data_IF_058503151809
#
_entry.id   IF_058503151809
#
_cell.length_a   1.000
_cell.length_b   1.000
_cell.length_c   1.000
_cell.angle_alpha   90.00
_cell.angle_beta   90.00
_cell.angle_gamma   90.00
#
_symmetry.space_group_name_H-M   'P 1'
#
loop_
_entity.id
_entity.type
_entity.pdbx_description
1 polymer ?
#
# COMPACT_ATOMS: atom_id res chain seq x y z
N UNK A 1 82.84 5.21 -49.32
CA UNK A 1 81.65 4.62 -49.20
C UNK A 1 80.60 5.43 -48.56
N UNK A 2 79.49 5.94 -48.74
CA UNK A 2 78.14 6.83 -48.09
C UNK A 2 77.30 5.86 -47.46
N UNK A 3 76.99 5.77 -46.21
CA UNK A 3 76.13 5.05 -45.47
C UNK A 3 75.17 5.70 -45.55
N UNK A 4 73.67 4.89 -45.80
CA UNK A 4 72.45 5.68 -46.05
C UNK A 4 71.73 5.62 -44.84
N UNK A 5 71.18 6.77 -44.58
CA UNK A 5 70.27 6.97 -43.58
C UNK A 5 68.88 6.94 -43.41
N UNK A 6 68.23 5.64 -42.78
CA UNK A 6 67.21 5.26 -41.83
C UNK A 6 66.37 5.88 -41.31
N UNK A 7 65.26 6.57 -41.88
CA UNK A 7 64.05 7.67 -40.58
C UNK A 7 63.10 6.49 -40.76
N UNK A 8 63.21 5.76 -38.83
CA UNK A 8 62.05 6.15 -37.95
C UNK A 8 61.46 6.72 -38.11
N UNK A 9 59.91 7.04 -38.25
CA UNK A 9 58.85 7.52 -37.76
C UNK A 9 58.05 7.13 -36.72
N UNK A 10 58.70 8.07 -35.37
CA UNK A 10 57.55 7.57 -34.24
C UNK A 10 56.10 8.07 -34.12
N UNK A 11 55.11 6.80 -33.78
CA UNK A 11 53.89 7.37 -33.56
C UNK A 11 53.50 7.81 -32.33
N UNK A 12 53.79 8.63 -31.75
CA UNK A 12 53.22 9.41 -30.27
C UNK A 12 51.26 8.94 -30.06
N UNK A 13 51.17 8.37 -29.64
CA UNK A 13 49.68 7.93 -28.89
C UNK A 13 49.41 8.95 -28.22
N UNK A 14 48.77 9.75 -28.12
CA UNK A 14 48.08 10.84 -27.05
C UNK A 14 46.87 10.15 -26.44
N UNK A 15 46.82 9.73 -25.15
CA UNK A 15 46.11 9.28 -24.41
C UNK A 15 45.00 10.31 -23.83
N UNK A 16 43.90 10.43 -24.42
CA UNK A 16 42.68 11.02 -23.72
C UNK A 16 42.50 10.93 -22.36
N UNK A 17 42.20 12.04 -21.13
CA UNK A 17 41.69 11.35 -19.81
C UNK A 17 40.26 10.98 -20.13
N UNK A 18 39.98 10.13 -19.10
CA UNK A 18 38.63 9.67 -19.04
C UNK A 18 37.96 10.41 -18.15
N UNK A 19 37.21 11.29 -18.15
CA UNK A 19 36.42 11.86 -17.01
C UNK A 19 35.26 10.77 -16.51
N UNK A 20 36.17 10.38 -15.25
CA UNK A 20 34.85 9.98 -14.28
C UNK A 20 33.34 10.50 -14.62
N UNK A 21 32.65 9.97 -15.05
CA UNK A 21 31.09 10.42 -14.81
C UNK A 21 30.64 9.92 -13.07
N UNK A 22 30.07 11.04 -12.37
CA UNK A 22 30.08 10.75 -11.26
C UNK A 22 28.44 10.04 -11.28
N UNK A 23 28.67 9.20 -10.59
CA UNK A 23 27.10 8.35 -10.12
C UNK A 23 26.20 9.04 -10.01
N UNK A 24 25.15 8.92 -10.75
CA UNK A 24 23.53 9.46 -10.68
C UNK A 24 23.14 9.30 -9.29
N UNK A 25 22.80 10.11 -8.04
CA UNK A 25 22.22 10.01 -6.83
C UNK A 25 21.16 9.16 -7.39
N UNK A 26 20.69 8.26 -6.35
CA UNK A 26 19.60 7.18 -6.91
C UNK A 26 19.47 6.43 -7.75
N UNK A 27 20.91 5.39 -8.39
CA UNK A 27 21.21 4.33 -8.93
C UNK A 27 21.40 3.48 -7.88
N UNK A 28 20.40 2.41 -7.37
CA UNK A 28 20.78 1.35 -6.71
C UNK A 28 19.52 1.07 -5.67
N UNK A 29 19.66 -0.08 -4.79
CA UNK A 29 18.83 -0.54 -4.16
C UNK A 29 18.17 0.76 -3.45
N UNK A 30 17.34 0.40 -2.18
CA UNK A 30 17.48 1.40 -1.47
C UNK A 30 17.84 1.43 -0.09
N UNK A 31 18.32 1.92 0.51
CA UNK A 31 19.19 2.20 1.59
C UNK A 31 17.84 1.69 2.66
N UNK A 32 18.22 0.98 3.96
CA UNK A 32 16.85 0.17 4.68
C UNK A 32 18.00 0.58 5.94
N UNK A 33 16.97 1.07 6.55
CA UNK A 33 17.29 1.96 8.27
C UNK A 33 15.81 1.08 9.42
N UNK A 34 16.79 0.94 10.44
CA UNK A 34 15.88 0.81 11.40
C UNK A 34 15.01 1.87 12.07
N UNK A 35 14.01 1.48 12.26
CA UNK A 35 12.86 2.72 13.11
C UNK A 35 12.78 2.44 14.34
N UNK A 36 12.62 3.91 15.13
CA UNK A 36 12.82 3.14 16.79
C UNK A 36 11.20 2.29 16.94
N UNK A 37 11.09 1.07 17.79
CA UNK A 37 10.76 0.77 18.46
C UNK A 37 9.87 0.85 19.96
N UNK A 38 9.32 -0.04 20.71
CA UNK A 38 9.50 0.38 22.07
C UNK A 38 9.74 -0.18 22.81
N UNK A 39 10.64 0.01 23.75
CA UNK A 39 11.61 -1.06 24.41
C UNK A 39 10.62 -1.94 25.24
N UNK A 40 10.95 -3.47 25.47
CA UNK A 40 10.92 -4.38 26.20
C UNK A 40 9.12 -4.78 25.53
N UNK A 41 8.91 -4.65 24.28
CA UNK A 41 7.82 -5.00 23.48
C UNK A 41 8.76 -6.36 22.78
N UNK A 42 7.44 -7.46 22.64
CA UNK A 42 8.09 -8.76 21.72
C UNK A 42 8.19 -8.65 20.45
N UNK A 43 6.86 -7.85 19.64
CA UNK A 43 6.31 -7.64 18.55
C UNK A 43 6.50 -6.00 18.39
N UNK A 44 6.55 -5.38 17.43
CA UNK A 44 6.36 -3.95 16.96
C UNK A 44 6.36 -4.00 15.66
N UNK A 45 5.07 -3.50 14.96
CA UNK A 45 5.52 -3.30 13.31
C UNK A 45 4.09 -2.33 13.27
N UNK A 46 5.17 -1.68 12.13
CA UNK A 46 4.28 -0.76 11.03
C UNK A 46 3.36 -1.15 9.73
N UNK A 47 2.00 -1.19 10.22
CA UNK A 47 1.28 -1.59 9.21
C UNK A 47 0.24 -0.61 8.62
N UNK A 48 0.79 0.97 8.36
CA UNK A 48 0.69 1.69 7.15
C UNK A 48 1.56 3.37 7.74
N UNK A 49 1.67 3.83 6.65
CA UNK A 49 2.33 5.27 6.42
C UNK A 49 1.09 5.87 5.87
N UNK A 50 1.08 7.54 6.50
CA UNK A 50 0.41 8.64 5.69
C UNK A 50 1.54 8.71 4.34
N UNK A 51 0.78 9.72 3.86
CA UNK A 51 1.62 10.18 2.08
C UNK A 51 2.54 10.92 2.76
N UNK A 52 2.52 11.85 3.84
CA UNK A 52 3.80 12.97 4.52
C UNK A 52 4.82 12.41 5.12
N UNK A 53 4.90 10.57 5.31
CA UNK A 53 5.44 10.35 5.92
C UNK A 53 5.97 10.72 7.72
N UNK A 54 5.05 11.68 7.74
CA UNK A 54 4.91 12.20 9.36
C UNK A 54 4.66 11.07 10.34
N UNK A 55 3.77 10.74 10.27
CA UNK A 55 2.40 9.31 10.75
C UNK A 55 2.85 8.39 10.56
N UNK A 56 2.89 7.49 11.20
CA UNK A 56 3.02 5.70 10.67
C UNK A 56 2.18 5.10 12.00
N UNK A 57 1.36 3.85 11.86
CA UNK A 57 0.70 3.12 12.59
C UNK A 57 0.77 1.61 12.39
N UNK A 58 0.37 0.89 13.53
CA UNK A 58 0.51 -0.13 13.47
C UNK A 58 0.47 -1.05 15.10
N UNK A 59 0.70 -1.42 15.41
CA UNK A 59 0.66 -2.46 16.51
C UNK A 59 2.13 -2.74 17.35
N UNK A 60 2.09 -3.02 18.92
CA UNK A 60 3.02 -3.54 19.81
C UNK A 60 2.37 -4.74 20.39
N UNK A 61 3.25 -5.51 21.09
CA UNK A 61 2.86 -6.85 21.93
C UNK A 61 3.72 -7.12 22.61
N UNK A 62 3.47 -7.39 23.69
CA UNK A 62 4.36 -7.60 25.40
C UNK A 62 4.41 -9.02 24.87
N UNK A 63 4.04 -10.08 24.13
CA UNK A 63 4.62 -11.51 24.31
C UNK A 63 3.90 -12.35 23.01
N UNK A 64 4.21 -13.04 22.55
CA UNK A 64 3.32 -13.71 21.64
C UNK A 64 1.58 -13.75 21.94
N UNK A 65 1.49 -13.78 22.61
CA UNK A 65 -0.15 -14.52 23.21
C UNK A 65 -0.83 -12.69 23.94
N UNK A 66 0.23 -12.23 24.40
CA UNK A 66 -0.13 -10.71 24.63
C UNK A 66 -1.39 -10.17 23.82
N UNK A 67 -2.09 -9.32 24.17
CA UNK A 67 -2.92 -8.07 23.97
C UNK A 67 -1.89 -7.13 23.02
N UNK A 68 -2.54 -7.06 21.70
CA UNK A 68 -2.32 -5.61 20.70
C UNK A 68 -2.53 -3.95 21.29
N UNK A 69 -1.71 -3.61 21.21
CA UNK A 69 -1.42 -2.50 21.50
C UNK A 69 -1.60 -1.45 20.30
N UNK A 70 -2.31 -0.56 20.09
CA UNK A 70 -2.02 0.47 18.98
C UNK A 70 -0.89 1.77 19.27
N UNK A 71 -0.16 1.81 18.09
CA UNK A 71 1.21 2.46 18.47
C UNK A 71 1.30 3.38 17.02
N UNK A 72 0.89 4.57 17.43
CA UNK A 72 1.27 5.74 16.44
C UNK A 72 2.28 6.45 16.52
N UNK A 73 3.42 6.28 15.48
CA UNK A 73 4.71 7.19 15.47
C UNK A 73 4.37 7.97 15.10
N UNK A 74 5.15 9.51 15.38
CA UNK A 74 5.24 10.70 14.91
C UNK A 74 6.64 10.61 14.90
N UNK A 75 6.60 11.28 13.56
CA UNK A 75 8.20 11.94 13.48
C UNK A 75 9.26 10.98 13.49
N UNK A 76 8.89 9.52 13.25
CA UNK A 76 9.59 7.93 13.91
C UNK A 76 9.91 7.70 15.27
N UNK A 77 9.02 8.79 16.24
CA UNK A 77 8.78 8.25 17.71
C UNK A 77 7.27 7.74 17.78
N UNK A 78 8.01 6.37 18.30
CA UNK A 78 6.29 5.60 18.74
C UNK A 78 6.04 6.33 20.01
N UNK A 79 4.21 5.77 19.51
CA UNK A 79 3.46 6.59 20.90
C UNK A 79 2.60 5.01 20.78
N UNK A 80 3.08 4.35 22.22
CA UNK A 80 1.95 4.09 22.53
C UNK A 80 0.18 4.11 22.92
N UNK A 81 -0.38 3.91 22.24
CA UNK A 81 -2.03 4.46 22.80
C UNK A 81 -2.61 3.81 23.46
N UNK A 82 -2.19 2.32 23.75
CA UNK A 82 -2.81 1.30 24.69
C UNK A 82 -3.61 0.54 24.33
N UNK A 83 -3.78 -0.52 24.82
CA UNK A 83 -4.54 -2.01 24.38
C UNK A 83 -5.90 -1.63 23.85
N UNK A 84 -5.88 -1.88 22.38
CA UNK A 84 -6.62 -1.91 21.42
C UNK A 84 -7.27 -3.94 21.37
N UNK A 85 -8.16 -4.16 21.44
CA UNK A 85 -8.63 -5.70 21.46
C UNK A 85 -8.95 -5.61 19.92
N UNK A 86 -8.99 -7.07 19.63
CA UNK A 86 -9.35 -7.12 18.33
C UNK A 86 -8.32 -6.15 17.23
N UNK A 87 -6.91 -5.81 17.46
CA UNK A 87 -5.83 -5.53 16.47
C UNK A 87 -5.26 -6.47 16.10
N UNK A 88 -5.03 -7.81 16.62
CA UNK A 88 -3.92 -8.58 16.22
C UNK A 88 -4.68 -9.74 14.89
N UNK A 89 -5.81 -9.32 14.21
CA UNK A 89 -6.15 -9.52 12.85
C UNK A 89 -6.75 -8.22 12.20
N UNK A 90 -6.29 -7.24 12.57
CA UNK A 90 -7.32 -5.93 12.33
C UNK A 90 -6.16 -5.16 10.95
N UNK A 91 -6.86 -4.63 10.01
CA UNK A 91 -6.30 -3.59 9.21
C UNK A 91 -6.30 -2.41 9.92
N UNK A 92 -5.08 -1.64 9.63
CA UNK A 92 -5.00 -0.07 9.88
C UNK A 92 -4.44 0.89 9.02
N UNK A 93 -5.24 2.20 8.80
CA UNK A 93 -4.73 3.25 8.23
C UNK A 93 -4.66 4.06 8.79
N UNK A 94 -3.45 5.19 8.52
CA UNK A 94 -3.03 6.63 9.06
C UNK A 94 -3.41 8.08 8.14
N UNK A 95 -4.18 8.85 8.23
CA UNK A 95 -4.22 10.05 7.10
C UNK A 95 -2.98 11.13 8.30
N UNK A 96 -2.80 12.20 7.13
CA UNK A 96 -1.78 12.71 7.49
C UNK A 96 -1.89 13.92 8.59
N UNK A 97 -3.28 14.06 9.60
CA UNK A 97 -3.67 14.32 10.80
C UNK A 97 -3.55 13.61 11.95
N UNK A 98 -2.50 12.14 11.80
CA UNK A 98 -2.74 10.76 12.50
C UNK A 98 -3.97 10.40 13.43
N UNK A 99 -4.85 10.71 12.53
CA UNK A 99 -6.39 9.95 12.70
C UNK A 99 -6.15 8.51 11.79
N UNK A 100 -6.86 7.40 12.28
CA UNK A 100 -6.37 6.25 12.54
C UNK A 100 -7.72 5.51 12.59
N UNK A 101 -8.01 5.03 11.24
CA UNK A 101 -8.96 3.78 11.13
C UNK A 101 -8.73 2.69 11.22
N UNK A 102 -9.74 1.73 11.87
CA UNK A 102 -9.62 0.12 12.26
C UNK A 102 -10.36 -0.38 12.28
N UNK A 103 -9.81 -1.91 12.16
CA UNK A 103 -10.78 -2.83 12.62
C UNK A 103 -10.92 -3.30 14.07
N UNK A 104 -11.80 -4.54 13.94
CA UNK A 104 -11.65 -5.23 15.53
C UNK A 104 -12.29 -4.90 16.53
N UNK A 105 -12.43 -5.90 17.63
CA UNK A 105 -13.32 -5.49 18.73
C UNK A 105 -12.41 -4.87 19.71
N UNK A 106 -13.32 -3.62 19.75
CA UNK A 106 -12.68 -2.92 20.92
C UNK A 106 -13.74 -2.42 21.97
N UNK A 107 -13.57 -2.66 23.15
CA UNK A 107 -14.67 -2.22 24.42
C UNK A 107 -15.80 -3.19 24.37
N UNK A 108 -15.35 -4.60 23.80
CA UNK A 108 -16.68 -5.41 23.45
C UNK A 108 -17.86 -5.11 22.32
N UNK A 109 -17.10 -3.98 21.57
CA UNK A 109 -17.96 -3.63 20.64
C UNK A 109 -16.85 -4.43 18.86
N UNK A 110 -17.82 -5.22 18.27
CA UNK A 110 -16.97 -5.91 16.52
C UNK A 110 -17.58 -4.89 15.44
N UNK A 111 -17.29 -3.61 15.30
CA UNK A 111 -17.88 -2.58 14.05
C UNK A 111 -17.10 -0.86 14.03
N UNK A 112 -15.93 -1.81 13.30
CA UNK A 112 -15.01 -0.81 12.99
C UNK A 112 -15.22 0.98 13.93
N UNK A 113 -13.43 1.05 13.55
CA UNK A 113 -14.02 2.56 14.50
C UNK A 113 -12.52 3.58 13.21
N UNK A 114 -12.65 4.62 14.43
CA UNK A 114 -11.70 5.49 13.93
C UNK A 114 -11.05 6.24 15.34
N UNK A 115 -9.69 6.34 15.24
CA UNK A 115 -9.24 6.93 16.56
C UNK A 115 -8.80 8.16 16.53
N UNK A 116 -8.53 8.82 17.53
CA UNK A 116 -7.95 10.37 17.22
C UNK A 116 -7.39 10.68 18.60
N UNK A 117 -6.37 11.57 18.58
CA UNK A 117 -5.67 11.69 19.62
C UNK A 117 -6.71 12.53 20.79
N UNK A 118 -7.61 13.89 19.81
CA UNK A 118 -8.72 14.29 20.81
C UNK A 118 -9.81 13.89 21.07
N UNK A 119 -10.40 13.01 19.91
CA UNK A 119 -11.59 12.29 20.53
C UNK A 119 -11.39 10.90 21.01
N UNK A 120 -10.72 10.53 21.04
CA UNK A 120 -10.29 9.02 21.21
C UNK A 120 -10.99 7.65 20.31
N UNK A 121 -11.36 6.88 20.65
CA UNK A 121 -11.72 5.74 20.07
C UNK A 121 -13.53 6.64 19.65
N UNK A 122 -13.68 5.88 18.37
CA UNK A 122 -15.24 6.50 18.19
C UNK A 122 -15.51 5.41 17.25
N UNK A 123 -16.54 4.24 17.43
CA UNK A 123 -17.34 3.33 16.86
C UNK A 123 -17.78 4.32 15.31
N UNK A 124 -17.74 3.04 14.57
CA UNK A 124 -17.81 3.76 12.75
C UNK A 124 -19.81 3.17 12.50
N UNK A 125 -20.60 3.64 11.93
CA UNK A 125 -21.74 2.46 11.85
C UNK A 125 -22.30 2.07 10.69
N UNK A 126 -22.86 1.20 10.90
CA UNK A 126 -22.98 -0.04 9.95
C UNK A 126 -24.25 0.58 8.84
N UNK A 127 -24.15 -0.12 7.93
CA UNK A 127 -25.83 0.14 6.70
C UNK A 127 -26.89 -0.98 7.52
N UNK A 128 -28.48 -0.42 8.28
CA UNK A 128 -29.59 -1.20 8.83
C UNK A 128 -29.46 -2.50 8.59
N UNK A 129 -29.07 -3.55 7.23
CA UNK A 129 -29.54 -4.48 6.81
C UNK A 129 -28.10 -5.47 7.10
N UNK A 130 -27.02 -4.76 7.57
CA UNK A 130 -25.74 -5.61 7.57
C UNK A 130 -25.22 -5.86 8.91
N UNK A 131 -24.43 -6.47 9.39
CA UNK A 131 -24.27 -6.94 10.82
C UNK A 131 -22.64 -6.48 10.88
N UNK A 132 -22.02 -6.79 10.02
CA UNK A 132 -20.40 -6.93 9.78
C UNK A 132 -20.00 -5.98 8.42
N UNK A 133 -18.60 -5.33 8.92
CA UNK A 133 -17.68 -4.82 7.85
C UNK A 133 -16.19 -4.57 7.83
N UNK A 134 -15.73 -3.61 6.79
CA UNK A 134 -13.95 -3.61 6.82
C UNK A 134 -13.91 -2.08 6.19
N UNK A 135 -13.36 -1.19 7.50
CA UNK A 135 -12.92 -0.12 6.74
C UNK A 135 -11.93 -0.42 6.26
N UNK A 136 -11.09 0.21 5.39
CA UNK A 136 -10.14 0.15 4.49
C UNK A 136 -9.07 1.17 4.17
N UNK A 137 -9.34 1.80 4.74
CA UNK A 137 -8.60 3.58 4.24
C UNK A 137 -9.31 4.35 4.45
N UNK A 138 -8.67 5.79 5.05
CA UNK A 138 -8.67 7.27 5.14
C UNK A 138 -7.99 7.97 4.78
N UNK A 139 -8.56 9.26 4.49
CA UNK A 139 -8.26 10.42 3.14
C UNK A 139 -7.56 11.60 4.50
N UNK A 140 -6.85 12.12 3.81
CA UNK A 140 -6.35 13.68 4.38
C UNK A 140 -7.54 14.63 4.96
N UNK A 141 -8.67 14.25 4.96
CA UNK A 141 -9.91 15.18 5.12
C UNK A 141 -10.77 14.24 6.27
N UNK A 142 -10.39 12.95 6.53
CA UNK A 142 -10.64 11.84 7.57
C UNK A 142 -11.91 11.39 7.04
N UNK A 143 -12.30 11.12 6.03
CA UNK A 143 -13.00 10.47 5.13
C UNK A 143 -12.75 9.10 5.16
N UNK A 144 -13.53 8.37 5.00
CA UNK A 144 -13.42 6.62 5.07
C UNK A 144 -13.75 5.70 3.71
N UNK A 145 -13.63 4.79 3.34
CA UNK A 145 -14.13 3.97 2.78
C UNK A 145 -13.98 2.04 2.96
N UNK A 146 -14.79 1.41 2.48
CA UNK A 146 -14.81 -0.11 2.89
C UNK A 146 -15.65 -0.69 2.73
N UNK A 147 -16.28 -2.10 2.70
CA UNK A 147 -17.08 -3.00 3.08
C UNK A 147 -18.19 -3.12 4.20
N UNK A 148 -19.43 -3.18 3.74
CA UNK A 148 -20.47 -4.03 5.13
C UNK A 148 -21.12 -5.20 4.41
N UNK A 149 -21.54 -6.12 5.66
CA UNK A 149 -22.31 -7.44 4.68
C UNK A 149 -23.30 -8.01 5.96
N UNK A 150 -24.12 -8.67 5.09
CA UNK A 150 -25.01 -9.63 6.04
C UNK A 150 -24.51 -11.06 5.52
N UNK A 151 -24.08 -11.49 5.71
CA UNK A 151 -23.13 -12.95 5.20
C UNK A 151 -22.85 -12.75 4.20
N UNK A 152 -22.60 -13.26 2.92
CA UNK A 152 -21.61 -12.96 1.84
C UNK A 152 -21.58 -12.37 0.40
N UNK A 153 -22.53 -11.31 0.93
CA UNK A 153 -22.73 -10.38 0.26
C UNK A 153 -22.48 -9.20 0.43
N UNK A 154 -21.38 -8.25 0.08
CA UNK A 154 -20.64 -7.31 0.57
C UNK A 154 -20.98 -5.38 0.07
N UNK A 155 -21.47 -5.11 0.26
CA UNK A 155 -21.84 -3.47 -0.70
C UNK A 155 -20.62 -3.03 0.01
N UNK A 156 -20.05 -1.85 -0.86
CA UNK A 156 -19.16 -0.90 -0.63
C UNK A 156 -19.71 0.41 0.07
N UNK A 157 -19.33 0.86 0.95
CA UNK A 157 -19.56 1.93 1.96
C UNK A 157 -18.43 2.97 2.06
N UNK A 158 -19.04 4.42 2.48
CA UNK A 158 -17.79 5.28 2.48
C UNK A 158 -18.49 6.19 3.67
N UNK A 159 -17.52 6.55 5.05
CA UNK A 159 -17.89 7.32 5.63
C UNK A 159 -17.53 8.87 5.87
N UNK A 160 -18.53 9.88 5.73
CA UNK A 160 -17.79 11.15 6.04
C UNK A 160 -16.75 11.71 6.87
N UNK A 161 -16.39 12.71 7.18
CA UNK A 161 -15.37 13.11 8.82
C UNK A 161 -16.24 13.46 9.73
N UNK A 162 -17.70 13.16 9.28
CA UNK A 162 -18.38 13.55 10.93
C UNK A 162 -18.87 11.62 10.62
N UNK A 163 -18.58 10.93 10.07
CA UNK A 163 -19.13 9.35 10.31
C UNK A 163 -20.14 9.42 9.51
N UNK A 164 -20.66 10.02 8.64
CA UNK A 164 -22.16 10.18 7.97
C UNK A 164 -21.82 8.85 7.16
N UNK A 165 -22.36 7.87 6.80
CA UNK A 165 -22.56 6.50 5.93
C UNK A 165 -22.94 6.80 5.26
N UNK A 166 -22.12 6.43 4.05
CA UNK A 166 -22.97 5.79 2.31
C UNK A 166 -22.77 5.15 1.79
N UNK A 167 -24.18 3.88 1.66
CA UNK A 167 -23.77 3.23 0.54
C UNK A 167 -23.23 3.36 -0.69
N UNK A 168 -21.92 3.23 -1.36
CA UNK A 168 -21.85 3.40 -2.65
C UNK A 168 -22.17 2.29 -3.86
N UNK A 169 -22.74 3.20 -5.04
CA UNK A 169 -23.53 2.04 -6.27
C UNK A 169 -23.16 0.89 -6.48
N UNK A 170 -23.84 0.27 -6.35
CA UNK A 170 -23.26 -1.29 -7.04
C UNK A 170 -24.11 -1.25 -8.50
N UNK A 171 -23.44 -1.33 -9.75
CA UNK A 171 -24.28 -0.82 -11.03
C UNK A 171 -24.77 -2.45 -11.61
N UNK A 172 -25.76 -2.03 -12.01
CA UNK A 172 -26.81 -3.65 -12.75
C UNK A 172 -25.85 -3.93 -13.83
N UNK A 173 -25.77 -5.31 -13.21
CA UNK A 173 -24.93 -6.67 -13.90
C UNK A 173 -24.31 -7.23 -12.61
N UNK A 174 -24.18 -6.66 -11.60
CA UNK A 174 -23.47 -6.74 -10.25
C UNK A 174 -24.10 -7.02 -9.38
N UNK A 175 -23.86 -8.09 -8.57
CA UNK A 175 -24.39 -8.32 -7.04
C UNK A 175 -23.84 -7.63 -5.90
N UNK A 176 -21.96 -7.34 -5.71
CA UNK A 176 -21.92 -7.11 -4.83
C UNK A 176 -20.56 -6.15 -5.14
N UNK A 177 -20.19 -5.28 -4.00
CA UNK A 177 -19.36 -4.27 -4.44
C UNK A 177 -18.38 -4.51 -3.12
N UNK A 178 -17.06 -3.65 -3.07
CA UNK A 178 -16.11 -3.44 -2.17
C UNK A 178 -15.22 -2.52 -2.42
N UNK A 179 -14.75 -1.42 -1.82
CA UNK A 179 -14.09 -0.20 -1.48
C UNK A 179 -12.53 -0.63 -1.06
N UNK A 180 -11.60 -0.42 -1.47
CA UNK A 180 -10.05 -0.33 -1.41
C UNK A 180 -9.53 0.92 -0.72
N UNK A 181 -9.72 1.83 -1.31
CA UNK A 181 -8.80 2.94 -0.96
C UNK A 181 -9.74 3.65 -1.35
N UNK A 182 -9.14 5.31 -0.61
CA UNK A 182 -9.94 7.07 -1.17
C UNK A 182 -9.56 7.59 -1.04
N UNK A 183 -8.75 8.33 -2.51
CA UNK A 183 -7.83 9.92 -2.46
C UNK A 183 -8.19 10.94 -1.86
N UNK A 184 -7.30 12.28 -1.66
CA UNK A 184 -7.62 13.10 -1.42
C UNK A 184 -8.99 13.88 -1.84
N UNK A 185 -9.49 13.28 -3.27
CA UNK A 185 -10.67 14.34 -3.34
C UNK A 185 -11.86 13.55 -2.87
N UNK A 186 -11.60 12.85 -2.42
CA UNK A 186 -12.81 11.63 -1.61
C UNK A 186 -13.37 10.92 -2.72
N UNK A 187 -12.90 10.83 -4.24
CA UNK A 187 -12.97 9.68 -5.09
C UNK A 187 -12.75 7.87 -4.41
N UNK A 188 -13.33 6.97 -4.30
CA UNK A 188 -13.21 5.81 -3.97
C UNK A 188 -13.10 4.99 -4.64
N UNK A 189 -12.09 3.89 -5.03
CA UNK A 189 -11.96 3.05 -5.69
C UNK A 189 -12.16 1.72 -5.11
N UNK A 190 -12.16 0.64 -5.74
CA UNK A 190 -12.17 -0.69 -5.76
C UNK A 190 -13.00 -1.76 -6.89
N UNK A 191 -13.87 -2.71 -6.46
CA UNK A 191 -14.45 -3.48 -7.67
C UNK A 191 -15.49 -3.74 -7.36
N UNK A 192 -16.29 -4.49 -8.24
CA UNK A 192 -17.63 -4.86 -8.71
C UNK A 192 -17.41 -6.15 -8.97
N UNK A 193 -18.69 -6.81 -8.46
CA UNK A 193 -18.96 -8.52 -8.93
C UNK A 193 -20.20 -9.07 -9.26
N UNK A 194 -20.02 -10.02 -9.81
CA UNK A 194 -21.22 -10.95 -9.71
C UNK A 194 -20.76 -12.22 -9.48
N UNK A 195 -20.79 -13.31 -8.63
CA UNK A 195 -20.41 -14.49 -8.46
C UNK A 195 -21.50 -15.85 -9.01
N UNK A 196 -21.61 -16.53 -9.56
CA UNK A 196 -21.99 -17.86 -9.19
C UNK A 196 -22.32 -19.00 -8.28
N UNK A 197 -23.00 -18.89 -7.32
CA UNK A 197 -22.96 -19.56 -6.85
C UNK A 197 -22.86 -21.41 -6.78
N UNK A 198 -23.69 -21.40 -7.86
CA UNK A 198 -23.68 -22.77 -8.07
C UNK A 198 -22.54 -23.37 -9.34
N UNK A 199 -22.39 -22.45 -10.01
CA UNK A 199 -20.69 -23.14 -10.95
C UNK A 199 -19.61 -22.40 -10.46
N UNK A 200 -19.46 -22.05 -8.67
CA UNK A 200 -18.57 -21.80 -7.88
C UNK A 200 -17.57 -20.84 -8.60
N UNK A 201 -18.03 -19.77 -9.78
CA UNK A 201 -17.07 -19.10 -10.27
C UNK A 201 -17.58 -17.67 -10.64
N UNK A 202 -16.72 -17.06 -11.27
CA UNK A 202 -16.76 -15.50 -11.50
C UNK A 202 -18.09 -15.28 -12.71
N UNK A 203 -19.19 -14.69 -12.43
CA UNK A 203 -19.72 -14.26 -13.77
C UNK A 203 -19.01 -13.07 -14.38
N UNK A 204 -19.17 -12.26 -13.42
CA UNK A 204 -18.17 -10.47 -14.11
C UNK A 204 -17.52 -10.17 -12.37
N UNK A 205 -16.67 -9.51 -13.01
CA UNK A 205 -15.64 -8.84 -11.90
C UNK A 205 -14.74 -7.65 -12.61
N UNK A 206 -14.70 -6.35 -11.87
CA UNK A 206 -14.76 -5.10 -12.70
C UNK A 206 -13.98 -4.34 -11.49
N UNK A 207 -13.19 -3.46 -12.10
CA UNK A 207 -12.58 -2.34 -11.24
C UNK A 207 -13.25 -1.05 -11.37
N UNK A 208 -13.93 -0.19 -10.61
CA UNK A 208 -14.77 0.62 -10.76
C UNK A 208 -14.32 1.80 -9.70
N UNK A 209 -14.54 3.16 -10.10
CA UNK A 209 -13.95 4.45 -9.28
C UNK A 209 -15.49 4.95 -9.26
N UNK A 210 -15.85 5.71 -7.27
CA UNK A 210 -16.88 6.30 -6.86
C UNK A 210 -16.34 7.56 -6.50
N UNK A 211 -17.69 8.62 -7.72
CA UNK A 211 -16.79 10.24 -7.03
C UNK A 211 -17.49 10.16 -5.44
N UNK A 212 -17.14 11.67 -5.56
CA UNK A 212 -17.80 11.65 -4.24
C UNK A 212 -19.57 12.73 -4.41
N UNK A 213 -19.81 13.04 -5.73
CA UNK A 213 -20.83 13.24 -5.98
C UNK A 213 -21.96 11.91 -6.16
N UNK A 214 -21.24 10.88 -6.12
CA UNK A 214 -22.58 9.49 -5.92
C UNK A 214 -21.92 8.89 -7.61
N UNK A 215 -21.98 9.68 -8.44
CA UNK A 215 -21.34 9.01 -10.00
C UNK A 215 -20.20 8.25 -9.43
N UNK A 216 -20.20 7.12 -10.62
CA UNK A 216 -19.43 6.17 -10.32
C UNK A 216 -18.67 5.56 -12.32
N UNK A 217 -17.43 5.15 -12.65
CA UNK A 217 -17.49 4.45 -13.51
C UNK A 217 -16.63 3.54 -13.36
N UNK A 218 -16.87 2.23 -14.57
CA UNK A 218 -15.91 1.07 -14.67
C UNK A 218 -14.89 1.58 -15.18
N UNK A 219 -13.92 1.12 -14.64
CA UNK A 219 -12.12 1.24 -14.83
C UNK A 219 -11.71 -0.07 -15.87
N UNK A 220 -10.96 0.27 -17.27
CA UNK A 220 -10.46 -0.03 -18.37
C UNK A 220 -10.23 -1.22 -17.58
N UNK A 221 -10.27 -2.44 -18.79
CA UNK A 221 -9.72 -3.60 -18.07
C UNK A 221 -8.68 -4.34 -19.27
N UNK A 222 -8.67 -3.44 -20.59
CA UNK A 222 -7.21 -3.44 -21.13
C UNK A 222 -7.06 -5.20 -22.06
N UNK A 223 -7.71 -6.48 -21.36
CA UNK A 223 -7.08 -7.58 -22.08
C UNK A 223 -8.26 -8.43 -22.94
N UNK A 224 -9.75 -8.36 -22.44
CA UNK A 224 -10.93 -8.76 -23.27
C UNK A 224 -12.05 -8.45 -22.54
N UNK A 225 -13.26 -9.06 -22.85
CA UNK A 225 -14.41 -9.20 -22.35
C UNK A 225 -14.69 -9.58 -21.26
N UNK A 226 -13.53 -10.82 -21.55
CA UNK A 226 -13.97 -12.49 -20.03
C UNK A 226 -13.02 -11.77 -19.09
N UNK A 227 -12.15 -11.04 -19.05
CA UNK A 227 -10.69 -10.49 -18.63
C UNK A 227 -11.94 -9.99 -17.15
N UNK A 228 -11.27 -10.31 -15.71
CA UNK A 228 -11.26 -9.53 -14.41
C UNK A 228 -10.58 -8.83 -14.27
N UNK A 229 -11.03 -7.51 -13.53
CA UNK A 229 -10.25 -6.15 -12.89
C UNK A 229 -10.68 -6.08 -11.33
N UNK A 230 -9.63 -5.24 -10.85
CA UNK A 230 -9.52 -4.67 -9.37
C UNK A 230 -9.11 -3.59 -9.29
N UNK A 231 -9.60 -2.81 -9.03
CA UNK A 231 -8.65 -1.27 -8.16
C UNK A 231 -8.11 -1.33 -7.15
N UNK A 232 -6.98 -1.39 -6.67
CA UNK A 232 -6.55 -2.02 -5.14
C UNK A 232 -6.70 -0.16 -4.60
N UNK A 233 -5.36 0.45 -5.17
CA UNK A 233 -5.16 1.76 -4.76
C UNK A 233 -5.24 3.26 -5.31
N UNK A 234 -5.84 4.14 -4.85
CA UNK A 234 -5.34 5.62 -5.73
C UNK A 234 -4.62 6.31 -4.70
N UNK A 235 -4.02 7.39 -5.68
CA UNK A 235 -3.62 8.47 -5.19
C UNK A 235 -3.41 9.51 -6.05
N UNK A 236 -3.84 10.63 -5.85
CA UNK A 236 -4.15 12.30 -6.62
C UNK A 236 -4.48 11.48 -8.38
N UNK A 237 -5.45 10.99 -8.26
CA UNK A 237 -6.03 10.31 -9.26
C UNK A 237 -5.52 9.62 -10.20
N UNK A 238 -4.16 8.88 -9.94
CA UNK A 238 -4.07 7.44 -10.14
C UNK A 238 -4.11 6.28 -9.78
N UNK A 239 -4.65 5.41 -10.42
CA UNK A 239 -5.55 3.90 -9.89
C UNK A 239 -4.32 2.73 -10.31
N UNK A 240 -3.54 2.11 -9.18
CA UNK A 240 -3.14 0.85 -9.21
C UNK A 240 -4.13 0.12 -9.35
N UNK A 241 -4.24 -0.94 -10.01
CA UNK A 241 -4.98 -2.06 -10.20
C UNK A 241 -4.36 -3.31 -11.12
N UNK A 242 -5.07 -4.36 -10.80
CA UNK A 242 -4.90 -5.79 -11.98
C UNK A 242 -5.85 -6.11 -12.70
N UNK A 243 -5.41 -6.44 -13.49
CA UNK A 243 -6.56 -7.44 -14.54
C UNK A 243 -5.75 -8.64 -14.37
N UNK A 244 -6.85 -9.93 -14.44
CA UNK A 244 -6.44 -11.52 -14.65
C UNK A 244 -7.41 -12.13 -15.25
N UNK A 245 -6.95 -12.95 -16.14
CA UNK A 245 -7.80 -14.43 -16.88
C UNK A 245 -7.00 -14.43 -18.35
N UNK A 246 -7.38 -14.55 -19.40
CA UNK A 246 -6.48 -15.01 -20.24
C UNK A 246 -5.00 -14.02 -20.44
N UNK A 247 -5.34 -12.58 -19.98
CA UNK A 247 -3.88 -12.03 -19.90
C UNK A 247 -4.08 -11.15 -18.68
N UNK A 248 -3.25 -11.39 -17.68
CA UNK A 248 -2.90 -10.74 -16.50
C UNK A 248 -1.84 -9.83 -16.29
N UNK A 249 -2.10 -9.25 -15.83
CA UNK A 249 -1.26 -8.18 -15.80
C UNK A 249 -1.36 -7.46 -14.45
N UNK A 250 -0.75 -5.94 -13.66
CA UNK A 250 -0.86 -4.93 -13.05
C UNK A 250 -0.54 -3.33 -14.18
N UNK A 251 -1.61 -2.78 -13.77
CA UNK A 251 -1.95 -1.41 -14.49
C UNK A 251 -2.24 0.06 -13.43
N UNK A 252 -1.51 1.25 -14.49
CA UNK A 252 -1.90 2.72 -13.20
C UNK A 252 -3.05 3.18 -14.52
N UNK A 253 -3.85 3.66 -14.28
CA UNK A 253 -5.20 4.30 -14.78
C UNK A 253 -4.73 5.74 -14.84
N UNK A 254 -4.75 6.42 -15.18
CA UNK A 254 -5.07 8.10 -14.69
C UNK A 254 -5.98 9.10 -16.19
N UNK A 255 -6.90 9.30 -15.87
CA UNK A 255 -7.74 10.19 -16.63
C UNK A 255 -8.05 9.06 -17.87
N UNK A 256 -8.77 8.01 -17.85
CA UNK A 256 -9.16 6.98 -18.42
C UNK A 256 -8.35 6.61 -19.47
N UNK A 257 -6.88 6.90 -19.30
CA UNK A 257 -5.70 5.83 -20.11
C UNK A 257 -5.26 4.68 -18.93
N UNK A 258 -4.71 3.64 -19.43
CA UNK A 258 -4.69 2.57 -18.45
C UNK A 258 -3.41 2.67 -19.31
N UNK A 259 -2.13 2.07 -18.48
CA UNK A 259 -1.13 1.97 -18.50
C UNK A 259 -0.42 0.61 -17.75
N UNK A 260 -0.05 -0.37 -18.70
CA UNK A 260 0.80 -1.51 -18.10
C UNK A 260 2.23 -1.14 -17.14
N UNK A 261 1.96 -1.34 -16.07
CA UNK A 261 3.10 -1.64 -15.37
C UNK A 261 3.92 -2.42 -14.98
N UNK A 262 3.55 -4.34 -15.52
CA UNK A 262 4.19 -5.19 -15.22
C UNK A 262 3.17 -6.80 -15.64
N UNK A 263 4.02 -7.48 -15.53
CA UNK A 263 3.35 -8.99 -15.26
C UNK A 263 3.31 -9.12 -13.68
N UNK A 264 2.35 -10.68 -13.30
CA UNK A 264 1.94 -10.54 -12.31
C UNK A 264 3.01 -10.53 -11.50
N UNK A 265 3.92 -10.13 -10.61
CA UNK A 265 4.78 -10.67 -10.03
C UNK A 265 5.88 -9.18 -10.17
N UNK A 266 6.16 -8.30 -8.32
CA UNK A 266 5.23 -8.77 -7.68
C UNK A 266 3.92 -8.06 -6.58
N UNK A 267 3.46 -8.65 -5.74
CA UNK A 267 2.22 -8.06 -4.80
C UNK A 267 2.61 -6.61 -4.68
N UNK A 268 1.38 -6.02 -5.48
CA UNK A 268 1.17 -4.57 -5.36
C UNK A 268 0.66 -4.26 -3.77
N UNK A 269 1.16 -2.95 -3.37
CA UNK A 269 1.27 -2.27 -2.11
C UNK A 269 0.99 -1.02 -1.84
N UNK A 270 1.26 -0.37 -3.08
CA UNK A 270 1.20 1.02 -2.78
C UNK A 270 1.54 1.95 -4.12
N UNK A 271 1.05 3.29 -4.18
CA UNK A 271 1.39 3.86 -5.34
C UNK A 271 1.42 5.42 -4.69
N UNK A 272 2.38 5.79 -4.98
CA UNK A 272 2.31 7.55 -4.33
C UNK A 272 2.08 9.24 -5.58
N UNK A 273 2.19 10.08 -5.07
CA UNK A 273 1.71 10.98 -5.54
C UNK A 273 2.82 11.14 -6.93
N UNK A 274 3.97 10.34 -6.99
CA UNK A 274 5.24 10.94 -8.42
C UNK A 274 4.58 9.79 -9.24
N UNK A 275 3.48 8.88 -8.54
CA UNK A 275 3.51 7.67 -9.89
C UNK A 275 4.46 6.40 -9.15
N UNK A 276 5.16 6.51 -8.10
CA UNK A 276 5.92 5.34 -7.79
C UNK A 276 5.52 4.28 -7.25
N UNK A 277 5.63 2.88 -7.52
CA UNK A 277 4.78 2.12 -7.17
C UNK A 277 5.62 1.08 -5.97
N UNK A 278 5.30 0.65 -5.22
CA UNK A 278 5.24 -0.02 -4.00
C UNK A 278 5.16 -1.29 -3.78
N UNK A 279 5.75 -2.11 -4.15
CA UNK A 279 5.89 -3.59 -4.03
C UNK A 279 6.62 -4.22 -2.90
N UNK A 280 6.16 -5.44 -2.67
CA UNK A 280 6.83 -6.58 -2.41
C UNK A 280 8.44 -6.65 -1.67
N UNK A 281 8.73 -6.42 -2.99
CA UNK A 281 10.33 -6.52 -3.21
C UNK A 281 10.90 -5.32 -3.99
N UNK A 282 10.60 -4.32 -4.55
CA UNK A 282 10.53 -3.00 -5.31
C UNK A 282 10.10 -1.97 -5.17
N UNK A 283 10.60 -0.86 -5.26
CA UNK A 283 9.91 0.80 -5.64
C UNK A 283 10.09 0.77 -7.28
N UNK A 284 9.10 1.04 -7.70
CA UNK A 284 9.06 1.21 -9.20
C UNK A 284 8.71 2.78 -9.76
N UNK A 285 9.72 3.56 -10.47
CA UNK A 285 9.39 5.52 -10.37
C UNK A 285 8.82 5.21 -12.01
N UNK A 286 8.43 5.97 -12.38
CA UNK A 286 7.67 5.82 -13.99
C UNK A 286 9.24 5.95 -14.67
N UNK A 287 9.22 5.29 -15.51
CA UNK A 287 10.37 5.20 -16.43
C UNK A 287 11.88 4.78 -15.78
N UNK A 288 11.97 4.52 -14.64
CA UNK A 288 13.27 4.34 -14.03
C UNK A 288 13.41 2.96 -13.46
N UNK A 289 14.69 2.49 -13.32
CA UNK A 289 14.71 0.99 -12.93
C UNK A 289 14.40 0.81 -11.51
N UNK A 290 13.56 -0.78 -11.14
CA UNK A 290 13.03 -0.98 -10.10
C UNK A 290 14.17 -0.79 -8.97
N UNK A 291 14.03 0.03 -7.89
CA UNK A 291 14.83 0.24 -7.06
C UNK A 291 14.75 -1.08 -5.60
N UNK A 292 15.50 -2.43 -5.59
CA UNK A 292 14.99 -3.34 -4.75
C UNK A 292 15.22 -2.98 -3.02
N UNK A 293 14.29 -3.62 -2.55
CA UNK A 293 14.13 -3.16 -0.64
C UNK A 293 14.90 -4.31 -0.19
N UNK A 294 16.11 -3.98 -0.15
CA UNK A 294 16.95 -5.09 0.45
C UNK A 294 16.43 -5.87 2.05
N UNK A 295 16.75 -7.15 2.05
CA UNK A 295 16.10 -7.53 3.24
C UNK A 295 16.69 -7.80 4.53
N UNK A 296 16.61 -8.29 5.84
CA UNK A 296 17.83 -8.03 6.82
C UNK A 296 19.12 -9.06 6.43
N UNK A 297 20.11 -8.13 6.56
CA UNK A 297 21.44 -9.00 6.12
C UNK A 297 21.47 -10.08 7.33
N UNK A 298 21.70 -11.20 6.13
CA UNK A 298 22.24 -12.74 7.12
C UNK A 298 20.83 -13.70 7.36
N UNK A 299 19.50 -13.01 7.01
CA UNK A 299 18.16 -13.86 7.31
C UNK A 299 18.18 -15.23 5.84
N UNK A 300 18.12 -16.48 6.93
CA UNK A 300 17.69 -17.23 5.67
C UNK A 300 16.45 -16.76 5.35
N UNK A 301 16.17 -17.41 3.78
CA UNK A 301 14.74 -17.09 3.02
C UNK A 301 13.67 -18.30 4.24
N UNK A 302 14.26 -18.89 4.33
CA UNK A 302 12.95 -19.55 5.69
C UNK A 302 13.17 -19.21 7.07
N UNK A 303 13.94 -18.66 7.85
CA UNK A 303 13.65 -17.74 8.86
C UNK A 303 14.08 -16.23 9.40
N UNK A 304 13.58 -15.52 8.32
CA UNK A 304 12.89 -14.32 8.56
C UNK A 304 12.71 -13.42 7.20
N UNK A 305 12.02 -12.15 6.83
CA UNK A 305 12.13 -11.53 5.61
C UNK A 305 11.50 -10.21 6.31
N UNK A 306 11.61 -9.22 5.18
CA UNK A 306 11.26 -7.59 5.59
C UNK A 306 9.83 -7.59 4.99
N UNK A 307 8.99 -7.14 5.86
CA UNK A 307 7.37 -6.80 4.90
C UNK A 307 7.14 -5.01 4.73
N UNK A 308 7.26 -4.65 3.34
CA UNK A 308 7.03 -3.30 3.35
C UNK A 308 5.67 -2.95 3.35
N UNK A 309 4.88 -2.16 3.75
CA UNK A 309 3.53 -2.00 4.07
C UNK A 309 3.10 -0.46 3.63
N UNK A 310 3.59 0.65 3.38
CA UNK A 310 3.50 1.66 2.93
C UNK A 310 4.61 2.55 2.05
N UNK A 311 4.02 3.45 1.26
CA UNK A 311 4.94 4.26 0.67
C UNK A 311 4.48 5.73 0.41
N UNK A 312 5.66 6.87 1.16
CA UNK A 312 5.32 8.24 1.19
C UNK A 312 5.32 9.02 0.07
N UNK A 313 4.79 10.25 -0.04
CA UNK A 313 4.99 11.02 -1.95
C UNK A 313 6.44 11.56 -1.56
N UNK A 314 7.40 10.94 -0.80
CA UNK A 314 8.66 11.40 -0.97
C UNK A 314 9.95 9.93 -1.20
N UNK A 315 9.25 9.07 -1.84
CA UNK A 315 9.72 7.72 -2.18
C UNK A 315 10.43 6.42 -0.47
N UNK A 316 10.04 7.31 0.69
CA UNK A 316 10.11 6.42 1.87
C UNK A 316 9.57 5.39 2.01
N UNK A 317 9.97 3.98 1.96
CA UNK A 317 8.96 3.05 2.38
C UNK A 317 8.63 2.67 4.06
N UNK A 318 8.01 2.24 4.64
CA UNK A 318 7.66 1.78 6.09
C UNK A 318 7.30 0.45 6.02
N UNK A 319 7.58 0.01 6.73
CA UNK A 319 7.36 -1.90 7.23
C UNK A 319 7.69 -2.87 8.65
N UNK A 320 8.09 -3.63 8.54
CA UNK A 320 8.42 -4.52 9.95
C UNK A 320 9.26 -5.57 9.12
N UNK A 321 9.92 -6.10 10.04
CA UNK A 321 11.15 -7.13 9.83
C UNK A 321 10.30 -8.35 10.24
N UNK A 322 10.33 -9.60 9.78
CA UNK A 322 10.21 -10.59 11.19
C UNK A 322 11.96 -11.45 11.05
N UNK A 323 11.60 -11.86 12.25
CA UNK A 323 12.82 -12.39 12.78
C UNK A 323 12.28 -13.89 13.41
N UNK A 324 12.54 -14.86 12.61
CA UNK A 324 11.92 -16.25 13.14
C UNK A 324 12.59 -16.59 14.30
N UNK A 325 13.64 -16.83 14.26
CA UNK A 325 14.72 -17.80 15.39
C UNK A 325 14.26 -16.93 16.88
N UNK A 326 13.86 -15.11 17.12
CA UNK A 326 13.23 -15.11 18.16
C UNK A 326 11.59 -14.83 18.34
N UNK A 327 10.75 -14.82 16.76
CA UNK A 327 9.90 -14.83 16.65
C UNK A 327 9.42 -12.72 17.09
N UNK A 328 10.08 -12.39 16.99
CA UNK A 328 10.08 -10.55 17.04
C UNK A 328 9.90 -10.17 15.42
N UNK A 329 8.95 -9.08 16.05
CA UNK A 329 8.48 -8.33 14.11
C UNK A 329 9.18 -6.76 14.96
N UNK A 330 10.04 -6.18 14.47
CA UNK A 330 11.24 -4.83 14.21
C UNK A 330 10.56 -3.51 13.09
N UNK A 331 10.22 -2.58 13.45
CA UNK A 331 9.84 -1.59 12.16
C UNK A 331 11.17 -1.10 11.78
N UNK A 332 10.52 -0.65 10.47
CA UNK A 332 12.04 -0.78 9.19
C UNK A 332 11.50 0.08 8.52
N UNK A 333 12.43 1.13 8.13
CA UNK A 333 12.10 1.74 6.88
C UNK A 333 13.35 2.08 5.41
N UNK A 334 12.82 2.07 4.19
CA UNK A 334 13.85 2.49 3.25
C UNK A 334 13.99 3.76 2.49
N UNK A 335 15.03 4.27 2.54
CA UNK A 335 14.67 5.62 1.66
C UNK A 335 15.30 5.01 0.28
N UNK A 336 13.99 5.27 -0.99
CA UNK A 336 14.22 5.20 -2.15
C UNK A 336 14.25 6.65 -2.85
N UNK A 337 14.67 7.28 -1.76
CA UNK A 337 14.99 8.54 -2.72
C UNK A 337 16.99 9.00 -3.07
#
# INVERSE_FOLDING_TARGET
>A
MRRLLVSGVALVLGAMPVTASAARSGEGPCRRETVAGIPGMYAVAIQQTDPTGRFQVGYAKATARGESRLVLWRDGTPLDQGPVGGLDAGWLDVNARGQVAGNGRVGGVDKLWRWSQTGGLEPLPLPANTTDGAVMAINGRGEMAGAAWAGEDPVAVAWSADKTLRVLATPAGFTRAHAYDIDGDGTVVGEVWDWDREGAGWRARRAIAWAPDGSWRLLPRGSSDRAHSYARVIRDGAVLGVTSGDDTFSWVERNGTLTRVGELYPTLLGINSTGAILTDSDVRTPGGTPRKLPEIDGADPMDGGSYPTGITDTDLVYGYDWLDGDRRLMPVRWDCR
#
